data_IF_133852306958
#
_entry.id   IF_133852306958
#
_cell.length_a   1.000
_cell.length_b   1.000
_cell.length_c   1.000
_cell.angle_alpha   90.00
_cell.angle_beta   90.00
_cell.angle_gamma   90.00
#
_symmetry.space_group_name_H-M   'P 1'
#
loop_
_entity.id
_entity.type
_entity.pdbx_description
1 polymer ?
#
# COMPACT_ATOMS: atom_id res chain seq x y z
N UNK A 1 33.63 -14.39 23.76
CA UNK A 1 33.31 -14.17 21.98
C UNK A 1 33.37 -12.87 21.80
N UNK A 2 33.84 -11.88 21.15
CA UNK A 2 33.62 -10.72 20.45
C UNK A 2 32.46 -11.06 19.55
N UNK A 3 31.19 -10.10 19.70
CA UNK A 3 29.79 -9.95 19.14
C UNK A 3 30.34 -9.23 17.94
N UNK A 4 30.89 -9.52 16.58
CA UNK A 4 31.29 -8.68 15.63
C UNK A 4 29.78 -7.70 15.13
N UNK A 5 29.58 -6.50 15.64
CA UNK A 5 28.75 -5.70 15.19
C UNK A 5 29.04 -5.42 13.69
N UNK A 6 28.70 -5.92 12.41
CA UNK A 6 28.55 -5.44 10.82
C UNK A 6 27.83 -4.01 11.13
N UNK A 7 26.81 -3.54 11.86
CA UNK A 7 25.76 -2.08 11.87
C UNK A 7 25.38 -1.69 13.02
N UNK A 8 25.10 -0.77 12.96
CA UNK A 8 23.90 -0.14 13.73
C UNK A 8 23.38 0.83 13.12
N UNK A 9 22.32 0.91 12.25
CA UNK A 9 22.02 1.21 11.58
C UNK A 9 21.91 1.14 10.07
N UNK A 10 20.63 1.07 9.84
CA UNK A 10 19.62 0.48 8.12
C UNK A 10 20.70 0.96 7.02
N UNK A 11 21.52 2.74 7.52
CA UNK A 11 22.07 3.04 6.37
C UNK A 11 23.55 2.55 6.23
N UNK A 12 24.12 2.03 7.03
CA UNK A 12 25.32 1.18 7.23
C UNK A 12 24.88 -0.01 6.39
N UNK A 13 24.06 -0.78 6.04
CA UNK A 13 23.87 -1.59 4.88
C UNK A 13 23.81 -1.48 3.69
N UNK A 14 24.14 -2.34 2.66
CA UNK A 14 23.23 -2.31 1.11
C UNK A 14 22.17 -1.95 1.34
N UNK A 15 21.41 -1.08 0.09
CA UNK A 15 20.00 -0.95 -0.19
C UNK A 15 19.47 -2.17 -0.30
N UNK A 16 19.69 -3.48 -0.22
CA UNK A 16 19.14 -4.69 -0.61
C UNK A 16 19.10 -5.28 0.77
N UNK A 17 19.60 -4.54 2.18
CA UNK A 17 19.90 -5.54 3.59
C UNK A 17 19.20 -4.16 4.11
N UNK A 18 19.01 -4.61 5.47
CA UNK A 18 18.65 -3.90 6.72
C UNK A 18 19.30 -4.43 7.83
N UNK A 19 19.64 -3.27 8.52
CA UNK A 19 20.48 -3.75 10.11
C UNK A 19 19.31 -4.11 11.02
N UNK A 20 19.84 -5.44 10.99
CA UNK A 20 18.68 -6.30 11.71
C UNK A 20 19.53 -6.80 12.94
N UNK A 21 19.23 -6.75 14.52
CA UNK A 21 20.43 -8.00 15.11
C UNK A 21 22.02 -7.43 14.90
N UNK A 22 22.61 -5.99 14.62
CA UNK A 22 23.27 -5.96 14.74
C UNK A 22 24.13 -6.48 13.06
N UNK A 23 23.71 -7.15 12.69
CA UNK A 23 23.78 -7.82 10.98
C UNK A 23 23.34 -6.88 9.79
N UNK A 24 23.54 -7.16 8.41
CA UNK A 24 22.98 -6.68 7.34
C UNK A 24 22.40 -7.60 6.94
N UNK A 25 20.74 -7.91 6.78
CA UNK A 25 20.02 -9.04 6.68
C UNK A 25 19.26 -8.84 5.77
N UNK A 26 18.79 -9.44 5.02
CA UNK A 26 17.57 -9.85 3.96
C UNK A 26 16.63 -9.28 4.50
N UNK A 27 15.05 -8.04 4.94
CA UNK A 27 14.46 -7.99 5.73
C UNK A 27 13.56 -8.87 5.05
N UNK A 28 13.49 -9.17 3.73
CA UNK A 28 12.55 -10.06 3.00
C UNK A 28 12.40 -11.93 3.39
N UNK A 29 13.99 -12.17 4.32
CA UNK A 29 14.00 -13.39 4.99
C UNK A 29 13.66 -13.50 6.03
N UNK A 30 12.78 -12.06 6.43
CA UNK A 30 12.40 -12.32 7.37
C UNK A 30 10.90 -12.94 7.78
N UNK A 31 10.13 -13.73 8.61
CA UNK A 31 9.51 -14.43 8.70
C UNK A 31 7.95 -13.61 8.70
N UNK A 32 7.33 -13.27 7.99
CA UNK A 32 6.05 -12.38 8.49
C UNK A 32 6.75 -10.80 7.69
N UNK A 33 7.66 -10.76 6.97
CA UNK A 33 7.93 -9.39 5.96
C UNK A 33 6.78 -9.26 5.00
N UNK A 34 6.19 -10.62 4.64
CA UNK A 34 5.40 -9.91 3.81
C UNK A 34 3.68 -11.23 4.04
N UNK A 35 2.92 -10.82 3.27
CA UNK A 35 1.46 -12.50 2.99
C UNK A 35 2.13 -13.24 2.76
N UNK A 36 1.10 -13.95 2.82
CA UNK A 36 1.12 -15.31 2.10
C UNK A 36 0.73 -15.16 0.91
N UNK A 37 1.57 -15.78 -0.19
CA UNK A 37 1.31 -15.87 -1.56
C UNK A 37 1.77 -14.28 -2.32
N UNK A 38 2.35 -13.58 -1.32
CA UNK A 38 2.81 -12.35 -1.98
C UNK A 38 4.77 -12.54 -2.13
N UNK A 39 4.72 -11.50 -3.16
CA UNK A 39 6.42 -11.18 -3.49
C UNK A 39 7.12 -10.28 -2.32
N UNK A 40 8.08 -10.44 -2.19
CA UNK A 40 8.79 -9.68 -1.21
C UNK A 40 9.81 -9.10 -2.48
N UNK A 41 10.18 -7.80 -2.06
CA UNK A 41 11.49 -7.28 -2.72
C UNK A 41 12.10 -6.06 -1.43
N UNK A 42 13.51 -5.92 -1.42
CA UNK A 42 14.26 -4.95 -0.25
C UNK A 42 14.26 -3.95 -1.00
N UNK A 43 13.49 -2.21 -0.40
CA UNK A 43 13.22 -1.16 -0.86
C UNK A 43 14.16 -0.47 0.27
N UNK A 44 15.40 0.40 -0.26
CA UNK A 44 15.85 1.13 1.04
C UNK A 44 15.41 0.70 2.62
N UNK A 45 16.47 -0.45 2.78
CA UNK A 45 16.67 -1.18 4.15
C UNK A 45 15.00 -2.16 4.35
N UNK A 46 13.96 -1.82 3.74
CA UNK A 46 12.86 -2.37 4.01
C UNK A 46 12.19 -3.53 3.00
N UNK A 47 11.63 -4.22 3.35
CA UNK A 47 10.49 -5.65 2.81
C UNK A 47 9.32 -4.13 2.06
N UNK A 48 8.64 -4.65 0.75
CA UNK A 48 8.09 -4.43 -0.16
C UNK A 48 7.21 -5.60 -0.56
N UNK A 49 6.10 -5.64 -0.24
CA UNK A 49 5.22 -6.93 -0.86
C UNK A 49 4.28 -6.00 -1.79
N UNK A 50 4.24 -7.14 -2.88
CA UNK A 50 2.86 -7.24 -4.46
C UNK A 50 2.68 -8.52 -3.91
N UNK A 51 1.24 -8.45 -4.82
CA UNK A 51 0.57 -10.04 -5.31
C UNK A 51 1.09 -10.15 -6.87
N UNK A 52 1.88 -11.64 -6.84
CA UNK A 52 2.16 -11.91 -8.06
C UNK A 52 1.16 -11.90 -8.86
N UNK A 53 1.55 -11.76 -10.28
CA UNK A 53 0.53 -12.23 -11.37
C UNK A 53 -0.28 -13.34 -11.29
N UNK A 54 -1.92 -12.69 -11.62
CA UNK A 54 -2.49 -13.48 -11.55
C UNK A 54 -3.11 -13.80 -9.86
N UNK A 55 -2.80 -13.22 -8.79
CA UNK A 55 -2.79 -13.28 -7.33
C UNK A 55 -3.95 -11.95 -7.16
N UNK A 56 -4.61 -11.56 -6.47
CA UNK A 56 -5.37 -10.59 -5.61
C UNK A 56 -5.45 -10.58 -3.95
N UNK A 57 -5.59 -9.39 -3.45
CA UNK A 57 -5.60 -9.51 -2.37
C UNK A 57 -4.80 -7.93 -1.49
N UNK A 58 -4.76 -8.40 -0.55
CA UNK A 58 -3.75 -8.07 0.40
C UNK A 58 -1.86 -7.86 0.85
N UNK A 59 -0.73 -7.49 0.15
CA UNK A 59 0.12 -8.21 -0.17
C UNK A 59 0.96 -8.18 1.60
N UNK A 60 0.42 -7.69 2.24
CA UNK A 60 1.23 -7.82 3.95
C UNK A 60 0.09 -8.90 4.60
N UNK A 61 -0.62 -9.14 4.23
CA UNK A 61 -1.84 -10.21 4.97
C UNK A 61 -2.01 -11.88 3.86
N UNK A 62 -2.18 -11.85 2.82
CA UNK A 62 -2.54 -13.00 1.95
C UNK A 62 -2.59 -12.09 0.81
N UNK A 63 -2.29 -12.70 -0.24
CA UNK A 63 -2.19 -12.46 -2.05
C UNK A 63 -3.16 -14.33 -2.14
N UNK A 64 -4.46 -14.09 -2.63
CA UNK A 64 -5.25 -15.36 -3.26
C UNK A 64 -4.95 -15.33 -4.76
N UNK A 65 -5.44 -16.46 -5.60
CA UNK A 65 -5.71 -16.58 -7.01
C UNK A 65 -6.49 -15.90 -7.30
N UNK A 66 -7.00 -15.13 -8.36
CA UNK A 66 -7.76 -14.35 -9.29
C UNK A 66 -7.96 -15.36 -10.05
N UNK A 67 -9.69 -15.99 -9.94
CA UNK A 67 -10.71 -16.35 -10.52
C UNK A 67 -10.72 -15.78 -12.14
N UNK A 68 -10.27 -14.09 -12.38
CA UNK A 68 -10.91 -14.34 -13.23
C UNK A 68 -9.12 -14.28 -14.26
N UNK A 69 -8.24 -14.57 -13.75
CA UNK A 69 -7.06 -14.90 -14.35
C UNK A 69 -7.05 -16.16 -15.34
N UNK A 70 -7.85 -16.78 -14.93
CA UNK A 70 -8.26 -18.30 -14.90
C UNK A 70 -9.04 -18.27 -16.61
N UNK A 71 -10.18 -17.54 -16.73
CA UNK A 71 -10.86 -17.26 -17.63
C UNK A 71 -10.54 -17.45 -19.16
N UNK A 72 -9.20 -17.61 -19.69
CA UNK A 72 -8.92 -18.31 -21.08
C UNK A 72 -8.69 -19.70 -21.00
N UNK A 73 -9.53 -20.24 -20.09
CA UNK A 73 -9.53 -21.62 -19.96
C UNK A 73 -11.24 -22.04 -20.52
N UNK A 74 -12.47 -22.50 -21.46
CA UNK A 74 -13.61 -22.76 -21.64
C UNK A 74 -13.59 -23.46 -20.72
N UNK A 75 -14.44 -23.43 -19.49
CA UNK A 75 -14.96 -24.64 -18.87
C UNK A 75 -16.05 -24.52 -19.73
N UNK A 76 -16.75 -26.59 -19.80
CA UNK A 76 -18.43 -26.11 -20.38
C UNK A 76 -19.17 -26.10 -19.62
N UNK A 77 -20.11 -25.62 -20.20
CA UNK A 77 -21.27 -25.15 -19.38
C UNK A 77 -22.09 -25.80 -18.88
N UNK A 78 -22.61 -26.11 -17.59
CA UNK A 78 -23.31 -27.08 -17.46
C UNK A 78 -24.83 -26.57 -18.60
N UNK A 79 -25.03 -27.95 -19.37
CA UNK A 79 -26.34 -27.79 -20.23
C UNK A 79 -27.13 -27.44 -19.73
N UNK A 80 -27.68 -26.41 -20.23
CA UNK A 80 -28.81 -25.63 -19.44
C UNK A 80 -29.72 -25.72 -20.80
N UNK A 81 -31.00 -26.65 -21.02
CA UNK A 81 -31.99 -26.57 -22.23
C UNK A 81 -32.31 -25.10 -22.47
N UNK A 82 -32.70 -24.35 -23.33
CA UNK A 82 -33.58 -22.87 -23.75
C UNK A 82 -34.35 -23.18 -24.69
N UNK A 83 -34.97 -22.28 -24.84
CA UNK A 83 -36.10 -21.79 -25.60
C UNK A 83 -36.03 -20.87 -25.95
N UNK A 84 -36.05 -19.69 -25.33
CA UNK A 84 -35.29 -18.13 -25.40
C UNK A 84 -34.56 -17.91 -24.74
N UNK A 85 -33.63 -16.69 -25.29
CA UNK A 85 -32.13 -15.88 -24.92
C UNK A 85 -32.37 -15.72 -22.90
N UNK A 86 -33.65 -15.32 -22.64
CA UNK A 86 -33.79 -15.07 -21.23
C UNK A 86 -33.85 -16.51 -20.41
N UNK A 87 -33.94 -17.78 -20.90
CA UNK A 87 -33.32 -18.85 -20.10
C UNK A 87 -31.99 -19.14 -20.11
N UNK A 88 -30.91 -18.41 -20.46
CA UNK A 88 -29.74 -18.17 -20.26
C UNK A 88 -29.28 -17.41 -19.71
N UNK A 89 -28.05 -17.75 -19.05
CA UNK A 89 -26.99 -16.75 -18.57
C UNK A 89 -26.92 -15.49 -19.00
N UNK A 90 -26.90 -14.15 -18.56
CA UNK A 90 -26.59 -12.86 -19.69
C UNK A 90 -25.01 -12.63 -20.20
N UNK A 91 -24.43 -13.40 -19.95
CA UNK A 91 -23.47 -13.77 -21.24
C UNK A 91 -23.44 -15.15 -22.35
N UNK A 92 -24.62 -15.10 -22.06
CA UNK A 92 -24.73 -16.79 -23.16
C UNK A 92 -26.13 -16.42 -24.08
N UNK A 93 -26.40 -16.84 -25.54
CA UNK A 93 -28.20 -16.69 -25.90
C UNK A 93 -28.27 -18.49 -26.32
N UNK A 94 -29.51 -18.89 -26.44
CA UNK A 94 -30.30 -20.28 -26.92
C UNK A 94 -29.75 -20.36 -28.26
N UNK A 95 -29.24 -21.29 -28.36
CA UNK A 95 -29.04 -21.87 -29.89
C UNK A 95 -30.54 -22.51 -30.80
N UNK A 96 -31.28 -21.72 -31.10
CA UNK A 96 -32.04 -21.79 -31.64
C UNK A 96 -32.33 -23.96 -32.71
N UNK A 97 -31.49 -24.55 -33.03
CA UNK A 97 -31.08 -25.68 -33.37
C UNK A 97 -30.90 -26.68 -32.93
N UNK A 98 -30.34 -26.08 -31.58
CA UNK A 98 -29.86 -27.25 -30.66
C UNK A 98 -30.40 -26.97 -29.06
N UNK A 99 -31.22 -26.28 -29.06
CA UNK A 99 -31.63 -25.69 -27.63
C UNK A 99 -30.61 -25.62 -26.63
N UNK A 100 -29.30 -25.35 -26.70
CA UNK A 100 -28.71 -25.33 -25.66
C UNK A 100 -28.19 -23.86 -25.92
N UNK A 101 -28.00 -23.23 -24.23
CA UNK A 101 -27.04 -21.83 -23.88
C UNK A 101 -25.58 -22.01 -24.80
N UNK A 102 -25.40 -20.83 -25.79
CA UNK A 102 -23.89 -21.10 -26.44
C UNK A 102 -23.54 -19.36 -26.05
N UNK A 103 -22.13 -19.28 -26.09
CA UNK A 103 -21.57 -18.31 -26.14
C UNK A 103 -21.67 -17.36 -27.45
N UNK A 104 -22.50 -16.39 -28.07
CA UNK A 104 -22.36 -15.84 -28.96
C UNK A 104 -21.61 -15.64 -29.52
N UNK A 105 -20.29 -15.06 -28.55
CA UNK A 105 -19.17 -14.67 -29.19
C UNK A 105 -17.88 -15.39 -29.65
N UNK A 106 -18.43 -16.82 -29.70
CA UNK A 106 -17.75 -17.90 -30.40
C UNK A 106 -18.43 -18.50 -31.52
N UNK A 107 -19.23 -17.56 -31.85
CA UNK A 107 -20.00 -17.37 -33.54
C UNK A 107 -19.01 -17.27 -34.66
N UNK A 108 -18.53 -18.24 -35.74
CA UNK A 108 -17.80 -17.64 -36.71
C UNK A 108 -18.26 -16.88 -37.23
N UNK A 109 -19.74 -16.33 -37.68
CA UNK A 109 -20.85 -15.24 -37.99
C UNK A 109 -20.24 -14.21 -37.70
N UNK A 110 -19.78 -14.00 -36.40
CA UNK A 110 -19.36 -12.52 -35.66
C UNK A 110 -18.10 -12.43 -35.12
N UNK A 111 -17.33 -11.36 -36.11
CA UNK A 111 -16.24 -11.16 -35.74
C UNK A 111 -15.96 -9.59 -35.27
N UNK A 112 -15.10 -9.52 -34.59
CA UNK A 112 -14.82 -7.93 -34.04
C UNK A 112 -13.14 -7.45 -35.35
N UNK A 113 -13.74 -6.31 -35.45
CA UNK A 113 -12.37 -5.44 -35.78
C UNK A 113 -11.33 -5.71 -35.42
N UNK A 114 -9.70 -5.01 -35.54
CA UNK A 114 -9.15 -4.77 -34.71
C UNK A 114 -9.44 -3.92 -33.49
N UNK A 115 -7.95 -4.46 -32.63
CA UNK A 115 -8.21 -3.58 -31.38
C UNK A 115 -9.43 -3.74 -30.71
N UNK A 116 -10.44 -4.88 -31.35
CA UNK A 116 -11.82 -5.03 -30.30
C UNK A 116 -12.15 -6.41 -30.16
N UNK A 117 -12.75 -6.43 -29.06
CA UNK A 117 -12.82 -8.13 -28.41
C UNK A 117 -14.54 -8.12 -28.13
N UNK A 118 -15.16 -9.52 -28.36
CA UNK A 118 -16.31 -9.55 -28.37
C UNK A 118 -17.10 -9.44 -26.73
N UNK A 119 -17.60 -9.13 -26.60
CA UNK A 119 -18.38 -8.94 -25.33
C UNK A 119 -20.12 -8.96 -25.25
N UNK A 120 -20.63 -10.46 -24.69
CA UNK A 120 -21.90 -10.47 -24.41
C UNK A 120 -22.69 -9.73 -23.66
N UNK A 121 -24.02 -8.65 -24.61
CA UNK A 121 -24.67 -8.14 -23.72
C UNK A 121 -26.04 -8.37 -24.22
N UNK A 122 -27.00 -8.34 -23.04
CA UNK A 122 -28.22 -9.20 -23.05
C UNK A 122 -28.14 -9.73 -24.21
N UNK A 123 -27.40 -10.76 -24.08
CA UNK A 123 -27.97 -11.92 -25.27
C UNK A 123 -27.17 -11.91 -26.14
N UNK A 124 -26.86 -10.84 -26.53
CA UNK A 124 -26.27 -10.51 -27.71
C UNK A 124 -24.54 -10.47 -27.91
N UNK A 125 -23.73 -10.59 -29.31
CA UNK A 125 -22.03 -10.78 -29.05
C UNK A 125 -22.07 -8.74 -29.94
N UNK A 126 -21.31 -8.06 -28.93
CA UNK A 126 -21.21 -6.84 -28.92
C UNK A 126 -19.78 -6.55 -28.62
N UNK A 127 -19.36 -5.75 -30.31
CA UNK A 127 -17.85 -5.58 -30.13
C UNK A 127 -17.07 -4.14 -29.08
N UNK A 128 -16.16 -4.43 -28.65
CA UNK A 128 -16.07 -3.69 -26.84
C UNK A 128 -14.68 -3.27 -27.73
N UNK A 129 -13.90 -1.85 -27.27
CA UNK A 129 -12.11 -1.65 -27.52
C UNK A 129 -11.81 -2.64 -26.23
N UNK A 130 -10.83 -3.28 -26.19
CA UNK A 130 -9.61 -4.08 -25.77
C UNK A 130 -9.43 -3.11 -24.59
N UNK A 131 -8.27 -2.64 -25.02
CA UNK A 131 -7.79 -1.66 -23.93
C UNK A 131 -8.53 0.40 -24.21
N UNK A 132 -10.39 0.23 -24.00
CA UNK A 132 -10.38 1.46 -23.94
C UNK A 132 -10.50 2.37 -25.79
N UNK A 133 -10.85 3.59 -25.24
CA UNK A 133 -10.76 4.75 -26.25
C UNK A 133 -9.17 6.06 -25.73
N UNK A 134 -9.15 5.93 -27.23
CA UNK A 134 -7.98 6.93 -27.93
C UNK A 134 -7.76 8.01 -28.89
N UNK A 135 -7.54 9.15 -28.43
CA UNK A 135 -8.03 10.17 -29.78
C UNK A 135 -6.76 9.99 -30.92
N UNK A 136 -7.04 9.76 -31.78
CA UNK A 136 -6.04 9.80 -32.96
C UNK A 136 -5.78 11.13 -33.68
N UNK A 137 -4.87 11.14 -34.25
CA UNK A 137 -3.98 12.46 -34.99
C UNK A 137 -4.90 13.28 -35.53
N UNK A 138 -5.84 13.02 -35.49
CA UNK A 138 -7.04 13.61 -36.43
C UNK A 138 -8.08 13.99 -35.20
N UNK A 139 -8.04 13.60 -33.99
CA UNK A 139 -8.78 13.98 -32.60
C UNK A 139 -10.33 13.50 -32.69
N UNK A 140 -10.18 12.20 -33.53
CA UNK A 140 -11.53 11.02 -33.49
C UNK A 140 -10.88 10.09 -32.39
N UNK A 141 -12.03 9.84 -31.57
CA UNK A 141 -12.32 8.75 -30.55
C UNK A 141 -12.27 7.32 -31.75
N UNK A 142 -11.30 6.76 -31.56
CA UNK A 142 -10.65 5.09 -31.54
C UNK A 142 -10.49 4.15 -30.46
N UNK A 143 -10.14 2.96 -30.85
CA UNK A 143 -10.33 1.71 -30.09
C UNK A 143 -8.62 1.88 -29.55
N UNK A 144 -7.98 1.82 -28.52
CA UNK A 144 -6.54 2.06 -28.36
C UNK A 144 -6.20 0.87 -29.12
N UNK A 145 -4.76 1.13 -29.45
CA UNK A 145 -4.11 -0.34 -30.52
C UNK A 145 -3.26 -1.29 -29.39
N UNK A 146 -3.43 -2.51 -30.14
CA UNK A 146 -2.82 -3.38 -28.92
C UNK A 146 -1.47 -3.08 -28.45
N UNK A 147 -0.34 -2.53 -29.12
CA UNK A 147 0.78 -2.51 -28.97
C UNK A 147 0.53 -1.29 -27.15
N UNK A 148 -0.44 -1.14 -26.71
CA UNK A 148 -0.68 0.11 -25.79
C UNK A 148 -0.83 -0.74 -24.63
N UNK A 149 0.25 -0.71 -23.54
CA UNK A 149 0.02 -1.30 -22.31
C UNK A 149 -1.18 -0.76 -21.26
N UNK A 150 -1.54 0.62 -21.07
CA UNK A 150 -2.67 1.55 -20.58
C UNK A 150 -3.40 2.39 -21.18
N UNK A 151 -4.48 2.90 -20.83
CA UNK A 151 -5.31 3.65 -21.39
C UNK A 151 -5.27 4.90 -20.32
N UNK A 152 -5.85 4.47 -19.15
CA UNK A 152 -5.62 5.63 -18.09
C UNK A 152 -4.27 5.11 -17.06
N UNK A 153 -4.27 6.16 -16.31
CA UNK A 153 -3.62 6.04 -15.33
C UNK A 153 -4.10 4.73 -14.03
N UNK A 154 -5.10 4.50 -13.60
CA UNK A 154 -5.55 3.26 -12.80
C UNK A 154 -5.54 2.18 -13.37
N UNK A 155 -5.20 2.06 -14.88
CA UNK A 155 -4.66 0.67 -15.92
C UNK A 155 -3.44 0.22 -14.87
N UNK A 156 -2.36 1.25 -14.57
CA UNK A 156 -1.37 1.24 -13.89
C UNK A 156 -0.57 0.44 -12.58
N UNK A 157 0.19 0.13 -12.10
CA UNK A 157 0.98 0.58 -10.90
C UNK A 157 0.64 1.48 -10.11
N UNK A 158 0.26 1.77 -8.92
CA UNK A 158 -0.05 3.12 -8.07
C UNK A 158 1.56 3.92 -8.32
N UNK A 159 2.62 3.23 -8.98
CA UNK A 159 3.78 4.50 -8.38
C UNK A 159 4.07 4.54 -10.08
N UNK A 160 2.99 4.20 -11.14
CA UNK A 160 3.01 4.61 -12.60
C UNK A 160 2.06 5.26 -13.17
N UNK A 161 2.28 6.24 -14.32
CA UNK A 161 1.31 6.34 -14.59
C UNK A 161 0.68 6.42 -16.22
N UNK A 162 -0.35 6.34 -16.81
CA UNK A 162 -0.82 6.26 -18.19
C UNK A 162 0.17 7.34 -19.04
N UNK A 163 1.28 7.32 -19.92
CA UNK A 163 2.22 8.06 -20.46
C UNK A 163 2.43 7.13 -21.91
N UNK A 164 1.61 8.20 -22.65
CA UNK A 164 1.53 7.61 -24.29
C UNK A 164 1.42 6.23 -24.37
N UNK A 165 0.87 5.79 -24.03
CA UNK A 165 0.00 4.24 -23.66
C UNK A 165 1.01 3.45 -23.36
N UNK A 166 1.68 3.61 -22.09
CA UNK A 166 2.92 2.84 -21.59
C UNK A 166 2.67 3.32 -19.85
N UNK A 167 2.47 2.31 -18.70
CA UNK A 167 2.86 2.99 -17.67
C UNK A 167 4.16 3.17 -17.42
N UNK A 168 4.34 4.60 -17.28
CA UNK A 168 5.99 4.75 -17.10
C UNK A 168 5.98 5.75 -15.57
N UNK A 169 7.10 5.70 -14.76
CA UNK A 169 7.05 6.74 -13.53
C UNK A 169 6.73 8.49 -13.67
N UNK A 170 6.11 8.94 -13.70
CA UNK A 170 5.81 10.55 -13.75
C UNK A 170 7.12 10.94 -13.35
N UNK A 171 7.97 10.67 -12.14
CA UNK A 171 9.11 11.57 -11.63
C UNK A 171 10.32 11.30 -12.65
N UNK A 172 10.43 10.47 -13.88
CA UNK A 172 11.64 10.11 -14.59
C UNK A 172 10.72 10.55 -16.39
N UNK A 173 9.83 10.57 -17.02
CA UNK A 173 9.44 10.75 -18.13
C UNK A 173 9.37 12.29 -18.61
N UNK A 174 9.92 13.26 -17.90
CA UNK A 174 10.09 14.21 -18.38
C UNK A 174 11.25 14.81 -18.65
N UNK A 175 11.43 15.48 -20.09
CA UNK A 175 12.84 16.03 -19.99
C UNK A 175 13.00 17.02 -18.98
N UNK A 176 12.48 18.14 -18.20
CA UNK A 176 11.87 18.56 -17.18
C UNK A 176 12.37 18.18 -15.73
N UNK A 177 12.61 18.06 -15.01
CA UNK A 177 12.98 17.34 -13.76
C UNK A 177 11.44 18.08 -13.01
N UNK A 178 10.67 16.41 -12.95
CA UNK A 178 9.26 17.66 -12.17
C UNK A 178 9.76 18.29 -10.73
N UNK A 179 10.05 17.76 -10.13
CA UNK A 179 10.80 18.58 -8.61
C UNK A 179 12.11 19.33 -8.75
N UNK A 180 11.87 20.46 -7.81
CA UNK A 180 13.03 21.09 -7.41
C UNK A 180 14.05 20.82 -6.54
N UNK A 181 15.15 21.42 -6.60
CA UNK A 181 17.01 21.20 -6.31
C UNK A 181 16.21 21.03 -4.50
N UNK A 182 16.68 20.11 -4.10
CA UNK A 182 16.65 19.66 -2.69
C UNK A 182 15.06 18.82 -2.45
N UNK A 183 14.66 18.04 -3.31
CA UNK A 183 13.03 17.53 -3.31
C UNK A 183 13.30 16.50 -4.04
N UNK A 184 13.06 15.21 -3.38
CA UNK A 184 13.18 14.40 -3.63
C UNK A 184 11.36 13.95 -4.28
N UNK A 185 11.67 13.28 -5.80
CA UNK A 185 10.06 13.29 -6.30
C UNK A 185 9.38 11.71 -5.89
N UNK A 186 8.27 11.62 -5.75
CA UNK A 186 7.72 10.10 -5.63
C UNK A 186 6.84 9.99 -6.36
N UNK A 187 5.82 9.33 -6.59
CA UNK A 187 4.28 8.88 -6.87
C UNK A 187 3.42 8.96 -6.35
N UNK A 188 2.29 9.41 -6.02
CA UNK A 188 1.20 9.46 -5.52
C UNK A 188 -0.06 9.01 -6.05
N UNK A 189 -1.42 8.57 -6.15
CA UNK A 189 -2.15 8.61 -7.46
C UNK A 189 -2.03 8.97 -8.34
N UNK A 190 -0.77 8.15 -9.26
CA UNK A 190 -0.25 8.34 -10.36
C UNK A 190 0.27 9.57 -10.59
N UNK A 191 0.50 10.71 -9.67
CA UNK A 191 0.95 11.65 -10.16
C UNK A 191 2.39 12.26 -8.93
N UNK A 192 3.35 12.82 -9.90
CA UNK A 192 4.69 12.77 -9.48
C UNK A 192 4.64 14.09 -7.81
N UNK A 193 5.00 13.98 -6.84
CA UNK A 193 5.02 14.27 -5.31
C UNK A 193 5.97 14.52 -5.01
N UNK A 194 6.91 16.06 -4.33
CA UNK A 194 8.00 16.13 -4.43
C UNK A 194 7.76 15.92 -2.64
N UNK A 195 8.93 15.41 -2.31
CA UNK A 195 9.08 14.76 -0.93
C UNK A 195 10.04 16.03 -0.40
N UNK A 196 10.59 17.10 0.39
CA UNK A 196 11.40 17.73 0.81
C UNK A 196 12.58 16.80 1.43
N UNK A 197 13.50 17.37 1.51
CA UNK A 197 15.30 16.37 2.05
C UNK A 197 15.70 17.19 3.01
N UNK A 198 15.77 18.43 2.67
CA UNK A 198 16.65 19.26 2.88
C UNK A 198 15.76 20.70 3.18
N UNK A 199 16.55 21.48 4.05
CA UNK A 199 15.91 22.71 4.57
C UNK A 199 14.68 23.26 4.19
N UNK A 200 13.88 22.77 4.57
CA UNK A 200 11.93 23.22 4.44
C UNK A 200 12.13 24.25 5.70
N UNK A 201 11.87 25.59 5.27
CA UNK A 201 11.29 26.43 5.90
C UNK A 201 9.88 27.40 4.89
N UNK A 202 8.79 27.36 5.85
CA UNK A 202 8.31 27.12 7.09
C UNK A 202 7.70 25.99 7.43
N UNK A 203 8.32 25.08 8.62
CA UNK A 203 7.98 24.11 9.39
C UNK A 203 6.73 23.35 9.06
N UNK A 204 6.32 22.98 7.79
CA UNK A 204 5.23 22.31 7.25
C UNK A 204 5.98 20.73 6.55
N UNK A 205 6.14 19.68 7.10
CA UNK A 205 6.53 18.77 6.80
C UNK A 205 5.31 17.96 6.27
N UNK A 206 4.86 17.83 5.12
CA UNK A 206 3.20 17.73 4.46
C UNK A 206 3.47 16.39 4.46
N UNK A 207 3.33 15.41 5.53
CA UNK A 207 2.94 13.81 5.81
C UNK A 207 1.29 13.86 5.40
N UNK A 208 1.85 12.63 4.76
CA UNK A 208 0.15 11.96 4.20
C UNK A 208 -0.20 10.33 5.16
N UNK A 209 0.86 10.14 5.87
CA UNK A 209 1.25 8.88 6.47
C UNK A 209 2.34 9.40 7.59
N UNK A 210 1.33 8.30 8.79
CA UNK A 210 3.07 8.33 9.81
C UNK A 210 3.89 8.46 9.53
N UNK A 211 4.53 7.06 8.40
CA UNK A 211 5.60 7.09 8.11
C UNK A 211 6.70 7.94 7.73
N UNK A 212 5.76 9.02 7.36
CA UNK A 212 6.19 10.87 6.77
C UNK A 212 6.50 11.65 7.76
N UNK A 213 6.58 11.33 8.83
CA UNK A 213 6.65 11.62 10.11
C UNK A 213 8.23 11.00 10.80
N UNK A 214 9.36 11.58 11.70
CA UNK A 214 9.94 10.84 12.55
C UNK A 214 9.08 9.99 13.25
N UNK A 215 9.80 8.71 14.22
CA UNK A 215 9.15 7.89 14.80
C UNK A 215 8.51 8.25 16.07
N UNK A 216 8.93 9.59 16.41
CA UNK A 216 8.27 10.16 17.66
C UNK A 216 6.94 11.43 17.41
N UNK A 217 6.43 11.59 16.18
CA UNK A 217 5.61 12.22 15.68
C UNK A 217 4.65 11.41 14.34
N UNK A 218 3.24 11.80 15.05
CA UNK A 218 2.29 11.53 14.22
C UNK A 218 2.20 12.33 12.99
N UNK A 219 1.69 11.65 12.09
CA UNK A 219 0.48 12.42 11.11
C UNK A 219 -0.79 12.63 11.10
N UNK A 220 -0.91 13.96 11.21
CA UNK A 220 -2.23 14.48 11.44
C UNK A 220 -2.53 15.80 10.84
N UNK A 221 -3.50 15.78 10.21
CA UNK A 221 -4.35 17.11 9.11
C UNK A 221 -3.04 17.26 8.49
N UNK A 222 -2.00 16.67 7.57
CA UNK A 222 -1.11 17.05 6.65
C UNK A 222 0.00 17.63 7.62
N UNK A 223 0.37 17.47 8.46
CA UNK A 223 1.88 18.15 9.71
C UNK A 223 2.16 16.91 10.89
N UNK A 224 3.01 16.77 10.71
CA UNK A 224 3.69 16.06 11.62
C UNK A 224 3.70 16.88 13.18
N UNK A 225 2.72 15.79 14.04
CA UNK A 225 2.59 16.52 15.19
C UNK A 225 3.24 15.26 16.64
N UNK A 226 3.38 16.23 17.38
CA UNK A 226 3.52 15.19 19.01
C UNK A 226 2.31 14.35 19.24
N UNK A 227 1.97 13.32 19.07
CA UNK A 227 0.86 12.53 19.44
C UNK A 227 0.43 12.66 21.16
N UNK A 228 1.45 12.61 21.84
CA UNK A 228 1.57 12.54 23.71
C UNK A 228 0.82 13.92 24.45
N UNK A 229 1.53 14.88 23.15
CA UNK A 229 0.44 16.93 23.37
C UNK A 229 -1.08 16.85 24.00
N UNK A 230 -1.72 16.27 23.34
CA UNK A 230 -3.52 15.62 23.81
C UNK A 230 -3.80 14.58 24.17
N UNK A 231 -2.99 13.84 25.11
CA UNK A 231 -3.01 12.36 25.12
C UNK A 231 -3.80 12.53 26.48
N UNK A 232 -4.65 12.16 27.47
CA UNK A 232 -4.65 11.93 29.16
C UNK A 232 -4.10 10.30 29.19
N UNK A 233 -3.08 10.51 29.56
CA UNK A 233 -2.66 9.41 30.87
C UNK A 233 -3.63 9.22 32.14
N UNK A 234 -3.41 7.36 32.45
CA UNK A 234 -3.84 7.54 33.89
C UNK A 234 -3.23 7.77 35.04
N UNK A 235 -3.61 8.40 36.54
CA UNK A 235 -2.67 8.35 37.26
C UNK A 235 -1.09 9.20 36.88
N UNK A 236 -1.15 10.41 36.00
CA UNK A 236 0.01 10.60 35.77
C UNK A 236 0.92 10.23 35.35
N UNK A 237 0.69 9.33 34.21
CA UNK A 237 1.64 8.23 33.77
C UNK A 237 1.98 9.40 32.92
N UNK A 238 3.97 8.81 32.59
CA UNK A 238 4.64 9.94 31.50
C UNK A 238 3.94 8.63 29.91
N UNK A 239 3.91 10.02 29.21
CA UNK A 239 3.42 9.49 27.41
C UNK A 239 4.36 9.23 26.95
N UNK A 240 4.94 8.41 26.19
CA UNK A 240 5.90 7.94 24.80
C UNK A 240 4.98 7.66 23.97
N UNK A 241 6.13 8.51 22.93
CA UNK A 241 5.57 7.55 21.32
C UNK A 241 6.20 6.58 20.81
N UNK A 242 5.46 5.26 20.73
CA UNK A 242 5.96 4.08 20.18
C UNK A 242 5.48 3.99 18.94
N UNK A 243 6.04 3.93 17.45
CA UNK A 243 5.15 3.38 16.52
C UNK A 243 3.94 5.04 15.87
N UNK A 244 4.40 5.77 16.19
CA UNK A 244 3.58 7.21 15.97
C UNK A 244 2.34 7.11 16.84
N UNK A 245 2.17 6.19 17.92
CA UNK A 245 0.86 6.39 18.83
C UNK A 245 1.09 6.55 20.46
N UNK A 246 0.39 7.39 20.80
CA UNK A 246 1.17 7.65 22.64
C UNK A 246 0.36 6.60 23.25
N UNK A 247 1.73 6.28 24.04
CA UNK A 247 1.89 4.85 25.19
C UNK A 247 2.19 5.50 26.60
N UNK A 248 1.10 4.87 27.43
CA UNK A 248 1.31 5.66 28.83
C UNK A 248 1.83 4.37 29.39
N UNK A 249 3.37 4.63 29.80
CA UNK A 249 4.04 4.03 30.41
C UNK A 249 4.25 3.95 32.35
N UNK A 250 3.54 3.00 33.03
CA UNK A 250 3.03 2.78 34.24
C UNK A 250 4.96 2.19 35.03
N UNK A 251 5.15 2.75 36.06
CA UNK A 251 6.46 2.52 36.87
C UNK A 251 5.60 1.32 37.61
N UNK A 252 6.67 0.01 37.96
CA UNK A 252 6.09 -0.71 39.30
C UNK A 252 6.39 -0.18 40.72
N UNK A 253 5.99 -0.44 41.23
CA UNK A 253 6.05 0.31 42.56
C UNK A 253 7.68 0.66 43.35
N UNK A 254 8.09 1.64 43.93
CA UNK A 254 9.21 1.97 44.45
C UNK A 254 9.97 2.31 43.50
N UNK A 255 9.99 2.76 42.10
CA UNK A 255 10.16 3.41 40.84
C UNK A 255 9.12 4.58 40.56
N UNK A 256 10.38 5.25 40.20
CA UNK A 256 9.65 6.83 39.82
C UNK A 256 10.02 7.01 38.81
N UNK A 257 9.31 7.38 37.10
CA UNK A 257 9.53 8.00 36.20
C UNK A 257 10.48 9.13 36.13
N UNK A 258 11.68 9.15 34.91
CA UNK A 258 12.84 9.76 34.55
C UNK A 258 12.34 9.78 33.06
N UNK A 259 12.81 11.11 32.71
CA UNK A 259 12.71 11.72 30.69
C UNK A 259 13.74 11.14 30.19
N UNK A 260 14.69 10.13 30.66
CA UNK A 260 15.71 9.64 29.99
C UNK A 260 16.21 8.08 30.26
N UNK A 261 15.76 7.63 31.52
CA UNK A 261 16.61 5.83 31.69
C UNK A 261 14.71 5.52 32.15
N UNK A 262 13.77 6.10 31.93
CA UNK A 262 12.60 5.40 31.81
C UNK A 262 12.03 5.21 33.56
N UNK A 263 11.59 4.19 34.05
CA UNK A 263 11.67 3.94 35.56
C UNK A 263 12.99 3.75 36.33
N UNK A 264 13.12 4.71 37.12
CA UNK A 264 14.33 4.61 37.88
C UNK A 264 13.82 4.07 39.55
N UNK A 265 14.89 3.18 39.87
CA UNK A 265 14.43 2.69 41.44
C UNK A 265 14.85 3.58 42.49
N UNK A 266 13.55 4.31 43.48
CA UNK A 266 13.89 5.24 44.46
C UNK A 266 15.07 4.73 45.22
N UNK A 267 15.91 5.10 45.89
CA UNK A 267 16.72 5.04 47.03
C UNK A 267 15.73 4.74 48.28
N UNK A 268 15.87 3.62 49.28
CA UNK A 268 15.24 3.55 50.40
C UNK A 268 15.18 4.68 51.39
N UNK A 269 16.33 5.23 51.74
CA UNK A 269 16.56 6.25 52.19
C UNK A 269 15.33 7.55 52.32
N UNK A 270 14.92 7.68 51.10
CA UNK A 270 13.82 8.84 50.96
C UNK A 270 11.98 8.36 51.19
N UNK A 271 11.90 7.20 51.69
CA UNK A 271 11.07 6.69 51.81
C UNK A 271 10.06 7.55 52.85
N UNK A 272 10.77 7.58 54.06
CA UNK A 272 10.36 8.32 55.25
C UNK A 272 9.89 9.79 55.08
N UNK A 273 10.90 10.42 54.05
CA UNK A 273 10.12 11.89 53.94
C UNK A 273 9.48 11.90 52.97
N UNK A 274 8.62 10.78 51.69
CA UNK A 274 7.80 11.25 50.88
C UNK A 274 6.27 10.74 51.54
N UNK A 275 6.15 9.68 52.35
CA UNK A 275 4.89 9.42 52.80
C UNK A 275 4.64 10.00 53.73
N UNK A 276 5.47 11.14 54.53
CA UNK A 276 5.40 11.73 55.90
C UNK A 276 5.11 13.44 55.00
N UNK A 277 5.55 14.04 54.13
CA UNK A 277 5.03 15.14 53.30
C UNK A 277 3.61 14.97 52.37
N UNK A 278 3.51 13.57 51.72
CA UNK A 278 1.86 12.90 51.17
C UNK A 278 0.80 13.84 52.91
N UNK A 279 1.12 12.94 53.53
CA UNK A 279 0.58 13.10 54.70
C UNK A 279 -0.02 14.43 55.23
N UNK A 280 1.37 15.00 55.17
CA UNK A 280 0.94 16.50 55.80
C UNK A 280 0.26 17.65 54.44
N UNK A 281 0.31 17.43 53.15
CA UNK A 281 -0.27 18.41 52.46
C UNK A 281 -1.15 17.54 51.84
N UNK A 282 -1.98 16.43 52.81
CA UNK A 282 -3.57 16.16 51.93
C UNK A 282 -4.47 15.96 53.34
N UNK A 283 -4.20 16.48 54.57
CA UNK A 283 -5.13 17.04 55.83
C UNK A 283 -6.36 15.69 55.68
N UNK A 284 -5.94 14.46 55.50
CA UNK A 284 -6.73 13.22 55.66
C UNK A 284 -5.80 12.38 56.80
N UNK A 285 -6.20 12.06 57.67
CA UNK A 285 -5.85 11.24 58.66
C UNK A 285 -7.08 10.00 58.70
#
# INVERSE_FOLDING_TARGET
MKLERECTSDLECPNEKACINLQCLDPCALRGACGINALCRVVLHKPRCSCPQCYIGMPHTACHPDLKCDRLSPRPAPNIDCSHDSDCPESLSCHSQTGECRDPCLSSQYSCEVNKRCQVRNHRPMCVCKHGFVVNELGELTCAPDTLTCARDFDCPSNAACVNGKCQNPCNVRKKKPCPDGKTCDVLDHRPVCICTQNCNPSLSICLRDSGCSPDLACRNYRCVDPCRNSTCPADAPCYVEEHKPICKFCPPGFVPDTKYGCMKVAIENVMTYEYVKCLLQMIC
#
